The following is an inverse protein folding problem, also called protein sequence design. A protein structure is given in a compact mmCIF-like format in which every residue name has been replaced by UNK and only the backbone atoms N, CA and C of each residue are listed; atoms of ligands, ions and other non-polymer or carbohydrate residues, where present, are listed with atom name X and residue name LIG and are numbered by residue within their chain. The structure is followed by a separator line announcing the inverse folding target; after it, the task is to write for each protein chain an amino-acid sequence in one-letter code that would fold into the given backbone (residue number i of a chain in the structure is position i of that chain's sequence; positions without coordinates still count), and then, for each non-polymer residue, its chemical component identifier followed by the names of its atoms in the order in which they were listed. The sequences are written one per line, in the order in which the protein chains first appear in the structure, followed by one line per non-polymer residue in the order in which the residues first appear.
data_IF_771084853784
#
_entry.id   IF_771084853784
#
_cell.length_a   1.000
_cell.length_b   1.000
_cell.length_c   1.000
_cell.angle_alpha   90.00
_cell.angle_beta   90.00
_cell.angle_gamma   90.00
#
_symmetry.space_group_name_H-M   'P 1'
#
loop_
_entity.id
_entity.type
_entity.pdbx_description
1 polymer ?
#
# COMPACT_ATOMS: atom_id res chain seq x y z
N UNK A 1 29.27 30.25 1.04
CA UNK A 1 29.23 29.84 -0.63
C UNK A 1 29.28 28.10 -0.80
N UNK A 2 28.03 27.59 -1.65
CA UNK A 2 27.77 26.02 -1.81
C UNK A 2 28.61 26.01 -3.08
N UNK A 3 29.37 25.02 -3.28
CA UNK A 3 30.05 24.22 -4.27
C UNK A 3 29.12 22.87 -5.23
N UNK A 4 28.87 22.62 -6.45
CA UNK A 4 28.81 21.59 -6.17
C UNK A 4 29.52 21.24 -7.67
N UNK A 5 29.30 19.86 -7.88
CA UNK A 5 29.87 19.20 -9.35
C UNK A 5 28.69 18.19 -9.88
N UNK A 6 28.35 18.16 -10.74
CA UNK A 6 27.42 17.29 -12.13
C UNK A 6 28.70 16.32 -12.20
N UNK A 7 27.66 15.54 -12.67
CA UNK A 7 28.37 13.84 -13.07
C UNK A 7 29.07 14.32 -14.81
N UNK A 8 29.40 15.02 -15.13
CA UNK A 8 30.07 15.18 -15.95
C UNK A 8 31.24 16.53 -15.79
N UNK A 9 31.07 16.10 -14.43
CA UNK A 9 32.55 17.05 -13.76
C UNK A 9 32.19 18.63 -14.03
N UNK A 10 30.61 19.33 -14.66
CA UNK A 10 30.92 20.73 -14.20
C UNK A 10 31.00 21.14 -13.07
N UNK A 11 31.53 22.25 -12.83
CA UNK A 11 31.21 23.32 -11.65
C UNK A 11 30.20 24.18 -11.46
N UNK A 12 29.39 24.13 -10.55
CA UNK A 12 28.49 25.28 -9.92
C UNK A 12 28.65 25.61 -8.69
N UNK A 13 28.48 27.12 -8.58
CA UNK A 13 28.28 27.91 -7.00
C UNK A 13 26.91 28.46 -7.08
N UNK A 14 26.54 28.73 -5.26
CA UNK A 14 25.02 29.33 -5.08
C UNK A 14 25.34 29.91 -3.80
N UNK A 15 24.36 30.60 -3.66
CA UNK A 15 24.57 31.55 -2.32
C UNK A 15 23.55 30.37 -1.36
N UNK A 16 22.39 30.01 -2.34
CA UNK A 16 21.72 28.63 -0.95
C UNK A 16 21.72 27.80 -1.69
N UNK A 17 21.12 26.54 -1.09
CA UNK A 17 21.15 25.26 -1.73
C UNK A 17 19.81 24.80 -1.34
N UNK A 18 18.48 24.01 -1.71
CA UNK A 18 17.70 23.84 -1.34
C UNK A 18 17.39 22.46 -1.59
N UNK A 19 17.37 21.38 -1.05
CA UNK A 19 17.24 19.86 -1.49
C UNK A 19 15.84 19.71 -1.46
N UNK A 20 15.66 19.31 -2.66
CA UNK A 20 14.50 18.62 -3.37
C UNK A 20 14.32 17.38 -3.55
N UNK A 21 14.95 16.54 -3.11
CA UNK A 21 15.60 14.89 -3.71
C UNK A 21 14.46 14.30 -3.07
N UNK A 22 13.64 14.81 -2.84
CA UNK A 22 12.57 13.38 -1.98
C UNK A 22 12.75 12.56 -1.40
N UNK A 23 11.75 12.11 -0.18
CA UNK A 23 12.00 11.18 0.59
C UNK A 23 12.16 9.49 0.47
N UNK A 24 11.63 9.43 -1.09
CA UNK A 24 11.83 8.30 -1.81
C UNK A 24 12.14 7.98 -3.13
N UNK A 25 13.20 8.50 -3.14
CA UNK A 25 13.93 8.24 -4.42
C UNK A 25 15.57 7.39 -4.51
N UNK A 26 16.13 7.19 -3.88
CA UNK A 26 16.91 5.84 -3.86
C UNK A 26 16.58 4.42 -3.68
N UNK A 27 16.34 3.67 -4.66
CA UNK A 27 16.03 2.15 -4.65
C UNK A 27 16.78 1.49 -3.60
N UNK A 28 16.20 0.67 -2.85
CA UNK A 28 17.04 -0.37 -1.72
C UNK A 28 16.93 -1.68 -2.72
N UNK A 29 17.61 -2.27 -3.18
CA UNK A 29 17.50 -3.99 -3.45
C UNK A 29 17.78 -4.52 -2.25
N UNK A 30 16.89 -6.15 -2.12
CA UNK A 30 16.59 -6.40 -1.26
C UNK A 30 17.70 -7.34 -0.73
N UNK A 31 18.84 -7.26 0.46
CA UNK A 31 19.50 -8.10 1.36
C UNK A 31 19.26 -9.48 1.10
N UNK A 32 19.44 -10.20 0.42
CA UNK A 32 18.73 -11.49 0.01
C UNK A 32 20.51 -12.22 -0.49
N UNK A 33 21.27 -12.91 0.24
CA UNK A 33 22.14 -14.42 -0.83
C UNK A 33 21.28 -14.61 -2.11
N UNK A 34 22.91 -14.10 -2.77
CA UNK A 34 22.49 -14.51 -4.20
C UNK A 34 21.62 -13.91 -5.49
N UNK A 35 20.88 -12.96 -4.97
CA UNK A 35 20.23 -11.64 -5.52
C UNK A 35 20.86 -11.36 -6.78
N UNK A 36 22.27 -11.73 -6.96
CA UNK A 36 22.73 -10.99 -8.15
C UNK A 36 22.74 -12.19 -9.39
N UNK A 37 22.62 -13.48 -8.73
CA UNK A 37 23.19 -14.69 -9.11
C UNK A 37 21.46 -15.54 -9.86
N UNK A 38 20.87 -14.54 -9.83
CA UNK A 38 19.14 -14.73 -10.76
C UNK A 38 19.83 -14.60 -12.34
N UNK A 39 19.22 -15.80 -12.46
CA UNK A 39 19.72 -15.82 -14.47
C UNK A 39 18.17 -14.98 -14.86
N UNK A 40 16.98 -15.15 -14.47
CA UNK A 40 15.78 -14.40 -15.09
C UNK A 40 16.18 -12.75 -15.16
N UNK A 41 14.75 -12.27 -16.04
CA UNK A 41 14.95 -10.57 -15.82
C UNK A 41 14.29 -10.34 -14.77
N UNK A 42 15.27 -9.30 -13.94
CA UNK A 42 14.54 -8.69 -12.65
C UNK A 42 14.77 -7.11 -12.67
N UNK A 43 14.29 -6.25 -12.05
CA UNK A 43 14.15 -5.41 -11.95
C UNK A 43 13.43 -4.42 -11.01
N UNK A 44 13.45 -3.34 -10.26
CA UNK A 44 13.23 -2.69 -8.71
C UNK A 44 11.90 -1.83 -9.60
N UNK A 45 10.69 -2.28 -8.96
CA UNK A 45 9.62 -0.89 -9.50
C UNK A 45 9.82 0.17 -9.78
N UNK A 46 10.63 0.67 -8.88
CA UNK A 46 11.02 2.26 -9.07
C UNK A 46 11.83 2.13 -10.29
N UNK A 47 12.03 1.39 -10.99
CA UNK A 47 13.14 1.08 -12.48
C UNK A 47 12.05 0.70 -14.00
N UNK A 48 10.83 0.92 -13.36
CA UNK A 48 9.81 0.20 -14.16
C UNK A 48 10.13 0.61 -15.87
N UNK A 49 10.30 0.12 -16.98
CA UNK A 49 10.25 0.29 -18.00
C UNK A 49 9.20 1.14 -18.59
N UNK A 50 9.27 2.41 -19.11
CA UNK A 50 7.96 3.34 -20.02
C UNK A 50 7.61 2.35 -21.14
N UNK A 51 8.30 1.14 -21.29
CA UNK A 51 7.71 0.70 -22.60
C UNK A 51 7.42 -1.17 -22.40
N UNK A 52 7.59 -1.33 -21.05
CA UNK A 52 7.29 -2.38 -20.49
C UNK A 52 5.32 -3.22 -20.61
N UNK A 53 5.06 -4.00 -21.61
CA UNK A 53 3.68 -4.39 -21.32
C UNK A 53 3.54 -6.01 -20.83
N UNK A 54 3.14 -5.88 -19.47
CA UNK A 54 2.79 -6.84 -18.41
C UNK A 54 2.61 -7.96 -19.08
N UNK A 55 1.43 -7.82 -19.99
CA UNK A 55 0.65 -8.90 -20.55
C UNK A 55 1.50 -9.79 -21.56
N UNK A 56 2.30 -9.17 -22.33
CA UNK A 56 3.52 -9.69 -23.36
C UNK A 56 4.46 -10.10 -22.47
N UNK A 57 5.21 -9.90 -21.41
CA UNK A 57 6.42 -9.94 -20.99
C UNK A 57 6.41 -11.20 -20.07
N UNK A 58 4.72 -10.73 -19.32
CA UNK A 58 4.89 -11.93 -18.07
C UNK A 58 4.28 -12.99 -18.75
N UNK A 59 4.03 -13.04 -20.14
CA UNK A 59 3.08 -14.63 -21.10
C UNK A 59 4.13 -15.06 -20.83
N UNK A 60 3.50 -16.55 -20.04
CA UNK A 60 4.02 -18.09 -20.22
C UNK A 60 5.17 -17.78 -18.92
N UNK A 61 5.59 -17.41 -18.19
CA UNK A 61 6.45 -16.85 -17.29
C UNK A 61 6.00 -17.54 -15.94
N UNK A 62 6.88 -17.77 -14.58
CA UNK A 62 6.48 -17.43 -13.60
C UNK A 62 7.02 -16.38 -12.87
N UNK A 63 5.96 -15.75 -11.87
CA UNK A 63 6.75 -14.16 -11.58
C UNK A 63 6.74 -14.01 -10.49
N UNK A 64 7.84 -13.40 -9.41
CA UNK A 64 8.35 -13.40 -8.16
C UNK A 64 8.15 -12.24 -7.94
N UNK A 65 7.50 -11.50 -6.94
CA UNK A 65 7.21 -10.36 -6.90
C UNK A 65 7.86 -9.93 -4.74
N UNK A 66 8.55 -9.47 -4.48
CA UNK A 66 9.29 -9.64 -2.92
C UNK A 66 8.88 -7.92 -2.30
N UNK A 67 8.37 -8.19 -1.31
CA UNK A 67 8.00 -7.09 -0.83
C UNK A 67 6.29 -6.71 -0.64
N UNK A 68 5.57 -6.50 0.08
CA UNK A 68 4.35 -5.92 0.13
C UNK A 68 3.69 -4.74 1.37
N UNK A 69 4.65 -3.60 0.75
CA UNK A 69 4.53 -2.21 1.08
C UNK A 69 3.41 -1.57 0.14
N UNK A 70 3.04 -0.33 -0.22
CA UNK A 70 2.29 0.16 -1.16
C UNK A 70 2.49 -0.26 -2.43
N UNK A 71 3.44 0.37 -2.78
CA UNK A 71 3.72 -0.93 -4.10
C UNK A 71 4.30 -2.40 -4.46
N UNK A 72 4.00 -2.75 -3.74
CA UNK A 72 4.11 -4.37 -3.94
C UNK A 72 2.41 -4.66 -3.81
N UNK A 73 2.32 -4.17 -3.50
CA UNK A 73 0.27 -4.29 -3.21
C UNK A 73 -0.12 -4.07 -4.39
N UNK A 74 0.45 -2.58 -4.94
CA UNK A 74 -0.18 -2.07 -6.43
C UNK A 74 -0.01 -3.30 -7.41
N UNK A 75 1.62 -3.36 -7.37
CA UNK A 75 2.01 -4.38 -8.43
C UNK A 75 1.48 -5.92 -8.38
N UNK A 76 1.24 -6.27 -7.07
CA UNK A 76 0.18 -7.83 -7.19
C UNK A 76 -1.29 -7.46 -7.71
N UNK A 77 -1.79 -6.58 -7.69
CA UNK A 77 -3.25 -5.90 -7.81
C UNK A 77 -2.88 -5.68 -9.70
N UNK A 78 -2.30 -5.31 -10.02
CA UNK A 78 -1.83 -5.53 -11.42
C UNK A 78 -1.70 -5.93 -12.57
N UNK A 79 -0.28 -7.16 -11.55
CA UNK A 79 -0.47 -8.12 -11.96
C UNK A 79 -1.64 -9.22 -12.29
N UNK A 80 -2.21 -9.43 -11.38
CA UNK A 80 -3.80 -10.42 -11.01
C UNK A 80 -4.40 -9.71 -12.16
N UNK A 81 -4.56 -8.90 -12.24
CA UNK A 81 -5.39 -8.72 -13.47
C UNK A 81 -5.35 -9.11 -14.94
N UNK A 82 -3.90 -9.95 -15.26
CA UNK A 82 -3.50 -10.07 -16.01
C UNK A 82 -3.88 -11.75 -16.51
N UNK A 83 -3.79 -11.82 -17.94
CA UNK A 83 -3.73 -13.62 -18.20
C UNK A 83 -2.67 -13.77 -19.00
N UNK A 84 -2.43 -15.03 -19.01
CA UNK A 84 -1.54 -15.99 -19.66
C UNK A 84 0.11 -16.13 -19.18
N UNK A 85 -0.04 -15.36 -17.41
CA UNK A 85 1.33 -15.71 -17.07
C UNK A 85 0.91 -17.30 -16.06
N UNK A 86 2.00 -18.21 -15.83
CA UNK A 86 2.05 -19.82 -15.49
C UNK A 86 1.62 -18.71 -13.75
N UNK A 87 2.59 -18.34 -12.71
CA UNK A 87 2.39 -18.50 -11.53
C UNK A 87 2.52 -16.84 -10.93
N UNK A 88 2.03 -16.28 -9.84
CA UNK A 88 2.86 -14.98 -9.30
C UNK A 88 3.20 -15.65 -7.83
N UNK A 89 4.17 -15.49 -7.56
CA UNK A 89 4.43 -15.43 -6.07
C UNK A 89 5.13 -14.50 -5.25
N UNK A 90 4.12 -14.16 -4.32
CA UNK A 90 4.46 -12.80 -3.28
C UNK A 90 5.44 -13.37 -2.12
N UNK A 91 6.67 -12.42 -2.17
CA UNK A 91 7.47 -13.04 -0.88
C UNK A 91 7.08 -12.00 -0.07
N UNK A 92 6.55 -12.32 1.00
CA UNK A 92 6.05 -11.47 2.06
C UNK A 92 7.06 -11.85 3.60
N UNK A 93 7.92 -10.63 3.78
CA UNK A 93 8.43 -10.85 5.08
C UNK A 93 7.80 -10.15 6.23
N UNK A 94 7.20 -8.89 5.98
CA UNK A 94 6.40 -8.47 7.00
C UNK A 94 5.56 -7.92 6.57
N UNK A 95 4.10 -8.45 6.75
CA UNK A 95 2.88 -7.87 6.31
C UNK A 95 2.07 -6.75 6.88
N UNK A 96 1.64 -5.89 6.29
CA UNK A 96 1.12 -4.79 5.95
C UNK A 96 -0.67 -4.92 6.47
N UNK A 97 -1.02 -3.76 6.85
CA UNK A 97 -2.50 -3.76 7.00
C UNK A 97 -2.87 -3.57 5.28
N UNK A 98 -3.92 -3.49 4.85
CA UNK A 98 -4.27 -2.93 3.77
C UNK A 98 -5.97 -2.53 3.79
N UNK A 99 -6.54 -1.42 3.05
CA UNK A 99 -7.90 -0.96 3.03
C UNK A 99 -8.34 -0.96 1.79
N UNK A 100 -9.33 -0.97 1.39
CA UNK A 100 -10.18 -0.98 -0.12
C UNK A 100 -10.12 0.77 -0.32
N UNK A 101 -9.74 0.68 -1.63
CA UNK A 101 -9.47 2.17 -1.97
C UNK A 101 -10.63 2.88 -2.45
N UNK A 102 -11.48 2.05 -3.40
CA UNK A 102 -12.83 2.17 -3.58
C UNK A 102 -12.87 3.10 -4.37
N UNK A 103 -11.83 3.04 -5.46
CA UNK A 103 -11.93 4.27 -6.42
C UNK A 103 -13.05 3.82 -7.89
N UNK A 104 -13.40 4.80 -8.05
CA UNK A 104 -14.26 5.15 -9.11
C UNK A 104 -14.06 6.24 -10.48
N UNK A 105 -14.73 5.87 -11.43
CA UNK A 105 -14.10 6.95 -12.53
C UNK A 105 -15.23 8.38 -12.19
N UNK A 106 -14.15 9.26 -12.49
CA UNK A 106 -14.69 10.49 -12.53
C UNK A 106 -15.38 11.07 -13.76
N UNK A 107 -17.03 11.21 -13.76
CA UNK A 107 -17.44 11.80 -15.22
C UNK A 107 -16.86 13.25 -15.22
N UNK A 108 -16.86 13.44 -16.50
CA UNK A 108 -16.59 15.22 -16.83
C UNK A 108 -17.27 16.27 -16.41
N UNK A 109 -18.75 15.84 -16.18
CA UNK A 109 -19.72 16.08 -15.14
C UNK A 109 -19.54 16.55 -13.84
N UNK A 110 -19.24 15.32 -13.40
CA UNK A 110 -18.55 15.25 -11.72
C UNK A 110 -17.53 16.00 -11.60
N UNK A 111 -16.58 16.08 -12.47
CA UNK A 111 -15.18 17.26 -12.35
C UNK A 111 -15.48 18.65 -12.48
N UNK A 112 -16.69 18.88 -13.45
CA UNK A 112 -17.02 20.17 -13.40
C UNK A 112 -17.36 20.66 -12.15
N UNK A 113 -17.83 19.82 -11.04
CA UNK A 113 -19.10 20.54 -10.08
C UNK A 113 -17.44 20.56 -9.02
N UNK A 114 -16.67 19.30 -8.95
CA UNK A 114 -15.49 19.68 -8.18
C UNK A 114 -14.47 20.94 -8.46
N UNK A 115 -14.13 21.30 -9.34
CA UNK A 115 -13.87 22.17 -9.89
C UNK A 115 -14.22 23.46 -8.96
N UNK A 116 -16.01 23.90 -9.11
CA UNK A 116 -16.58 24.80 -8.35
C UNK A 116 -16.36 24.74 -7.12
N UNK A 117 -15.87 23.82 -5.89
CA UNK A 117 -15.48 23.38 -5.18
C UNK A 117 -14.08 23.28 -4.21
N UNK A 118 -13.12 24.04 -5.27
CA UNK A 118 -11.88 24.07 -5.13
C UNK A 118 -11.39 24.75 -4.21
N UNK A 119 -11.84 25.71 -3.90
CA UNK A 119 -11.12 26.73 -2.77
C UNK A 119 -11.87 25.96 -1.19
N UNK A 120 -13.04 25.24 -0.77
CA UNK A 120 -13.20 24.70 0.16
C UNK A 120 -12.96 23.47 0.66
N UNK A 121 -12.18 22.90 -1.09
CA UNK A 121 -11.25 21.42 -0.65
C UNK A 121 -10.02 22.02 -0.30
N UNK A 122 -9.64 23.14 -0.50
CA UNK A 122 -8.41 23.54 -0.14
C UNK A 122 -7.83 24.27 1.66
N UNK A 123 -9.18 24.87 1.68
CA UNK A 123 -9.49 25.35 2.97
C UNK A 123 -9.68 24.20 3.99
N UNK A 124 -10.16 23.18 3.39
CA UNK A 124 -10.22 22.04 4.65
C UNK A 124 -8.88 21.20 4.67
N UNK A 125 -8.51 21.01 3.59
CA UNK A 125 -7.13 20.18 3.71
C UNK A 125 -5.82 21.69 4.06
N UNK A 126 -6.25 22.71 4.44
CA UNK A 126 -5.33 23.53 5.20
C UNK A 126 -5.46 23.42 6.39
N UNK A 127 -6.88 23.06 7.05
CA UNK A 127 -7.54 23.12 8.08
C UNK A 127 -7.32 21.66 9.01
N UNK A 128 -6.93 20.44 8.01
CA UNK A 128 -6.55 18.80 8.37
C UNK A 128 -4.94 18.68 9.08
N UNK A 129 -5.20 18.24 10.27
CA UNK A 129 -3.14 17.95 10.14
C UNK A 129 -2.74 16.62 9.39
N UNK A 130 -3.59 16.20 8.82
CA UNK A 130 -2.72 15.38 7.25
C UNK A 130 -3.26 16.14 5.77
N UNK A 131 -3.22 17.15 6.01
CA UNK A 131 -3.41 17.98 4.66
C UNK A 131 -4.29 16.89 3.72
N UNK A 132 -5.40 16.58 4.51
CA UNK A 132 -6.50 15.77 3.36
C UNK A 132 -8.16 15.85 3.81
N UNK A 133 -8.65 15.75 2.60
CA UNK A 133 -10.47 16.18 3.29
C UNK A 133 -11.06 15.11 4.06
N UNK A 134 -10.44 14.44 4.77
CA UNK A 134 -11.06 13.59 5.84
C UNK A 134 -10.73 13.87 7.35
N UNK A 135 -12.23 13.85 7.89
CA UNK A 135 -12.08 14.46 9.74
C UNK A 135 -12.64 13.49 10.55
N UNK A 136 -11.56 13.55 11.46
CA UNK A 136 -11.52 12.19 12.26
C UNK A 136 -13.20 12.55 13.05
N UNK A 137 -13.26 11.54 13.51
CA UNK A 137 -14.95 11.46 14.69
C UNK A 137 -14.55 12.03 15.79
N UNK A 138 -14.71 13.21 16.57
CA UNK A 138 -14.55 13.88 17.44
C UNK A 138 -14.86 13.27 18.67
N UNK A 139 -15.42 12.36 18.61
CA UNK A 139 -16.15 11.22 19.83
C UNK A 139 -15.00 10.25 20.55
N UNK A 140 -14.86 9.87 21.31
CA UNK A 140 -13.72 8.61 21.72
C UNK A 140 -14.29 7.46 21.48
N UNK A 141 -13.71 6.14 20.92
CA UNK A 141 -14.37 4.99 21.06
C UNK A 141 -15.31 4.26 22.20
N UNK A 142 -14.86 4.93 23.21
CA UNK A 142 -15.69 4.97 25.01
C UNK A 142 -16.73 4.99 24.94
N UNK A 143 -17.12 6.19 24.16
CA UNK A 143 -18.36 7.36 24.10
C UNK A 143 -19.50 6.88 23.30
N UNK A 144 -18.97 5.63 22.49
CA UNK A 144 -20.06 5.51 21.53
C UNK A 144 -20.41 3.71 22.38
N UNK A 145 -22.03 3.10 21.62
CA UNK A 145 -21.96 1.85 22.00
C UNK A 145 -21.46 1.28 20.90
N UNK A 146 -21.43 -0.19 20.62
CA UNK A 146 -20.47 -1.04 20.21
C UNK A 146 -21.17 -1.09 18.97
N UNK A 147 -22.43 -1.32 18.66
CA UNK A 147 -23.65 -0.54 17.21
C UNK A 147 -22.69 0.53 16.72
N UNK A 148 -23.20 1.77 17.23
CA UNK A 148 -22.25 3.10 17.06
C UNK A 148 -20.93 2.91 16.38
N UNK A 149 -20.39 2.24 16.72
CA UNK A 149 -18.51 1.60 16.79
C UNK A 149 -18.92 1.15 15.11
N UNK A 150 -19.27 0.25 15.19
CA UNK A 150 -19.75 -1.06 13.84
C UNK A 150 -20.12 -0.11 12.88
N UNK A 151 -21.09 0.60 12.90
CA UNK A 151 -21.38 1.72 11.72
C UNK A 151 -20.53 2.68 11.80
N UNK A 152 -20.06 3.06 12.29
CA UNK A 152 -19.03 3.92 11.86
C UNK A 152 -17.80 3.61 10.70
N UNK A 153 -17.36 2.31 11.45
CA UNK A 153 -16.14 1.77 11.09
C UNK A 153 -16.63 0.74 9.73
N UNK A 154 -17.99 0.39 9.56
CA UNK A 154 -19.13 0.16 7.99
C UNK A 154 -18.66 1.18 6.89
N UNK A 155 -19.37 2.27 7.67
CA UNK A 155 -19.80 3.59 6.47
C UNK A 155 -17.69 4.05 5.96
N UNK A 156 -16.89 3.77 7.31
CA UNK A 156 -15.39 4.49 6.43
C UNK A 156 -14.99 2.96 5.89
N UNK A 157 -15.35 1.69 5.67
CA UNK A 157 -14.64 0.94 5.16
C UNK A 157 -15.08 1.06 3.82
N UNK A 158 -16.58 1.49 3.35
CA UNK A 158 -17.09 0.75 2.15
C UNK A 158 -16.73 2.57 1.46
N UNK A 159 -16.41 3.64 2.06
CA UNK A 159 -16.15 4.93 1.77
C UNK A 159 -14.70 4.98 0.63
N UNK A 160 -14.64 5.82 -0.08
CA UNK A 160 -13.31 6.02 -0.96
C UNK A 160 -12.33 6.68 0.03
N UNK A 161 -10.92 6.44 -0.35
CA UNK A 161 -9.95 7.00 -0.20
C UNK A 161 -9.28 7.01 1.38
N UNK A 162 -8.95 7.46 2.17
CA UNK A 162 -8.15 7.51 3.52
C UNK A 162 -9.50 7.65 4.71
N UNK A 163 -10.53 7.64 4.79
CA UNK A 163 -11.48 7.59 5.30
C UNK A 163 -11.27 6.25 6.59
N UNK A 164 -11.01 5.15 5.95
CA UNK A 164 -10.83 4.18 7.20
C UNK A 164 -9.52 4.43 7.80
N UNK A 165 -8.48 5.21 7.50
CA UNK A 165 -7.35 5.57 8.23
C UNK A 165 -7.86 6.88 9.06
N UNK A 166 -8.14 7.57 8.55
CA UNK A 166 -8.12 9.16 9.12
C UNK A 166 -9.61 10.07 9.50
N UNK A 167 -10.51 8.93 9.17
CA UNK A 167 -11.94 8.92 9.84
C UNK A 167 -12.59 8.71 10.50
N UNK A 168 -11.53 7.72 11.56
CA UNK A 168 -12.46 7.03 12.71
C UNK A 168 -12.18 7.74 14.09
N UNK A 169 -12.40 7.38 15.01
CA UNK A 169 -12.55 8.09 16.13
C UNK A 169 -11.21 8.53 16.68
N UNK A 170 -11.33 9.62 17.18
CA UNK A 170 -10.16 10.23 17.63
C UNK A 170 -9.30 10.48 18.45
N UNK A 171 -9.39 9.10 19.66
CA UNK A 171 -8.09 8.49 20.03
C UNK A 171 -7.86 7.07 19.60
N UNK A 172 -8.35 6.60 18.11
CA UNK A 172 -8.36 4.94 17.99
C UNK A 172 -6.37 5.16 17.62
N UNK A 173 -5.86 5.92 17.36
CA UNK A 173 -4.37 5.92 17.22
C UNK A 173 -3.20 6.05 18.43
N UNK A 174 -4.10 6.83 19.82
CA UNK A 174 -3.93 7.01 20.88
C UNK A 174 -4.08 6.05 21.70
N UNK A 175 -5.06 5.48 22.09
CA UNK A 175 -5.25 4.67 22.78
C UNK A 175 -5.49 3.20 22.18
N UNK A 176 -4.47 2.01 23.05
CA UNK A 176 -4.71 1.37 22.50
C UNK A 176 -5.48 -0.20 22.27
N UNK A 177 -6.64 -0.18 23.07
CA UNK A 177 -7.74 -0.69 23.49
C UNK A 177 -8.88 -0.16 21.84
N UNK A 178 -8.86 1.04 21.58
CA UNK A 178 -9.21 1.58 20.44
C UNK A 178 -8.55 0.91 19.35
N UNK A 179 -7.34 0.86 19.61
CA UNK A 179 -6.83 0.56 18.28
C UNK A 179 -6.80 -0.94 17.46
N UNK A 180 -7.07 -1.65 19.06
CA UNK A 180 -6.98 -2.78 19.14
C UNK A 180 -8.76 -3.77 18.48
N UNK A 181 -9.55 -2.87 18.95
CA UNK A 181 -11.02 -3.46 18.39
C UNK A 181 -10.89 -3.27 16.90
N UNK A 182 -10.42 -1.78 16.55
CA UNK A 182 -10.33 -1.58 14.93
C UNK A 182 -9.56 -2.67 14.24
N UNK A 183 -8.24 -2.60 14.99
CA UNK A 183 -7.75 -4.03 14.35
C UNK A 183 -8.72 -4.69 13.95
N UNK A 184 -9.05 -5.74 15.23
CA UNK A 184 -9.74 -6.83 14.98
C UNK A 184 -11.09 -6.28 14.22
N UNK A 185 -11.52 -5.02 13.92
CA UNK A 185 -12.20 -5.41 12.62
C UNK A 185 -11.88 -5.72 11.32
N UNK A 186 -10.62 -4.95 11.39
CA UNK A 186 -9.96 -5.26 10.02
C UNK A 186 -9.79 -6.66 9.33
N UNK A 187 -8.95 -7.42 10.76
CA UNK A 187 -9.06 -8.85 10.96
C UNK A 187 -10.41 -9.87 10.16
N UNK A 188 -11.52 -9.17 10.35
CA UNK A 188 -12.37 -9.86 10.21
C UNK A 188 -13.06 -9.53 8.88
N UNK A 189 -12.68 -8.32 8.44
CA UNK A 189 -13.01 -7.89 6.96
C UNK A 189 -11.71 -8.57 5.52
N UNK A 190 -10.55 -9.07 6.30
CA UNK A 190 -9.79 -9.76 5.61
C UNK A 190 -10.47 -10.87 6.01
N UNK A 191 -9.90 -11.58 6.78
CA UNK A 191 -10.92 -13.02 6.45
C UNK A 191 -12.19 -13.57 5.95
N UNK A 192 -13.06 -12.55 5.40
CA UNK A 192 -14.17 -12.35 4.94
C UNK A 192 -13.82 -12.68 3.15
N UNK A 193 -12.65 -11.74 2.53
CA UNK A 193 -12.40 -11.62 1.43
C UNK A 193 -11.35 -13.23 0.85
N UNK A 194 -10.77 -13.33 1.82
CA UNK A 194 -9.90 -14.36 1.29
C UNK A 194 -10.05 -15.75 1.61
N UNK A 195 -10.27 -16.82 1.06
CA UNK A 195 -11.14 -17.92 1.43
C UNK A 195 -10.12 -18.94 2.20
N UNK A 196 -8.94 -19.39 1.54
CA UNK A 196 -7.90 -19.80 2.60
C UNK A 196 -7.69 -19.60 4.12
N UNK A 197 -7.68 -20.21 4.97
CA UNK A 197 -7.89 -19.72 6.49
C UNK A 197 -6.19 -18.88 6.81
N UNK A 198 -5.35 -20.03 6.16
CA UNK A 198 -3.94 -20.23 6.11
C UNK A 198 -2.92 -18.70 5.59
N UNK A 199 -3.95 -18.49 4.51
CA UNK A 199 -3.46 -17.45 3.40
C UNK A 199 -4.31 -16.34 4.15
N UNK A 200 -5.00 -16.00 4.89
CA UNK A 200 -5.80 -14.44 5.72
C UNK A 200 -5.08 -14.90 6.82
N UNK A 201 -4.41 -15.57 7.40
CA UNK A 201 -3.60 -15.93 8.62
C UNK A 201 -2.67 -14.84 8.55
N UNK A 202 -1.68 -15.10 7.19
CA UNK A 202 -0.49 -14.69 7.03
C UNK A 202 -0.65 -12.97 6.61
N UNK A 203 -1.71 -12.88 5.95
CA UNK A 203 -2.20 -11.40 5.26
C UNK A 203 -2.60 -10.32 6.72
N UNK A 204 -2.77 -10.81 7.63
CA UNK A 204 -2.89 -10.07 9.28
C UNK A 204 -1.53 -9.86 10.07
N UNK A 205 -1.13 -8.47 9.82
CA UNK A 205 0.05 -7.87 10.90
C UNK A 205 -0.14 -8.58 11.85
N UNK A 206 0.88 -9.18 12.72
CA UNK A 206 1.73 -9.71 14.15
C UNK A 206 2.08 -8.53 15.08
N UNK A 207 2.99 -7.42 14.39
CA UNK A 207 3.36 -6.62 15.04
C UNK A 207 3.49 -5.40 14.96
N UNK A 208 1.95 -4.67 14.75
CA UNK A 208 1.51 -3.74 14.83
C UNK A 208 0.19 -3.37 14.13
N UNK A 209 -0.55 -2.50 15.42
CA UNK A 209 -2.10 -1.85 14.68
C UNK A 209 -2.41 -1.49 13.73
N UNK A 210 -3.47 -1.81 13.16
CA UNK A 210 -4.13 -0.79 12.33
C UNK A 210 -3.75 0.74 11.91
N UNK A 211 -3.04 1.21 11.23
CA UNK A 211 -2.38 2.65 10.87
C UNK A 211 -1.47 3.42 11.45
N UNK A 212 -1.01 2.42 12.63
CA UNK A 212 0.84 3.04 13.41
C UNK A 212 1.36 2.92 12.02
N UNK A 213 1.48 2.48 10.65
CA UNK A 213 1.73 3.07 9.74
C UNK A 213 0.86 3.20 8.54
N UNK A 214 1.73 3.82 7.41
CA UNK A 214 0.96 4.09 6.36
C UNK A 214 0.01 3.34 5.49
N UNK A 215 -1.49 3.21 5.65
CA UNK A 215 -2.35 2.23 5.44
C UNK A 215 -2.14 2.28 3.68
N UNK A 216 -1.40 1.31 2.64
CA UNK A 216 -1.58 0.94 1.50
C UNK A 216 -3.48 0.65 1.34
N UNK A 217 -3.90 1.30 0.32
CA UNK A 217 -4.79 1.00 -0.05
C UNK A 217 -4.95 0.79 -1.50
N UNK A 218 -5.79 -0.15 -2.07
CA UNK A 218 -5.85 -1.41 -2.66
C UNK A 218 -7.10 -1.82 -3.49
N UNK A 219 -7.33 -2.68 -4.20
CA UNK A 219 -8.40 -2.82 -5.01
C UNK A 219 -8.14 -4.59 -5.36
N UNK A 220 -9.08 -5.01 -4.50
CA UNK A 220 -8.71 -6.73 -5.21
C UNK A 220 -7.55 -7.43 -4.43
N UNK A 221 -7.26 -6.55 -3.82
CA UNK A 221 -5.66 -7.39 -3.71
C UNK A 221 -5.76 -8.65 -2.43
N UNK A 222 -6.37 -8.66 -1.72
CA UNK A 222 -7.42 -9.54 -0.85
C UNK A 222 -7.78 -10.82 -1.84
N UNK A 223 -8.59 -10.45 -2.62
CA UNK A 223 -9.29 -11.29 -3.55
C UNK A 223 -8.48 -11.81 -4.06
N UNK A 224 -7.06 -11.83 -5.00
CA UNK A 224 -6.42 -11.76 -5.43
C UNK A 224 -5.68 -13.27 -5.12
N UNK A 225 -5.46 -13.55 -4.13
CA UNK A 225 -4.83 -14.85 -3.41
C UNK A 225 -6.28 -16.05 -3.46
N UNK A 226 -6.90 -15.51 -3.66
CA UNK A 226 -8.31 -17.11 -4.16
C UNK A 226 -7.90 -17.14 -5.58
N UNK A 227 -7.11 -17.07 -6.27
CA UNK A 227 -6.82 -17.75 -7.83
C UNK A 227 -5.66 -18.42 -7.32
N UNK A 228 -6.03 -19.83 -8.37
CA UNK A 228 -5.07 -21.10 -7.88
C UNK A 228 -3.85 -20.59 -8.63
N UNK A 229 -3.42 -20.04 -9.07
CA UNK A 229 -1.85 -19.40 -9.79
C UNK A 229 -1.07 -18.17 -8.71
N UNK A 230 -1.63 -18.08 -8.35
CA UNK A 230 -1.19 -16.85 -7.08
C UNK A 230 -1.08 -17.45 -5.64
N UNK A 231 0.50 -17.42 -5.11
CA UNK A 231 1.20 -17.99 -4.06
C UNK A 231 1.44 -16.90 -2.88
N UNK A 232 0.98 -16.92 -1.79
CA UNK A 232 1.23 -16.11 -1.18
C UNK A 232 2.77 -16.91 -0.13
N UNK A 233 3.78 -16.45 -0.03
CA UNK A 233 5.12 -16.86 0.46
C UNK A 233 5.33 -15.82 1.91
N UNK A 234 4.82 -16.73 2.75
CA UNK A 234 5.41 -16.23 4.05
C UNK A 234 6.71 -16.27 4.74
N UNK A 235 7.89 -15.39 4.38
CA UNK A 235 9.34 -15.79 4.72
C UNK A 235 9.65 -15.61 6.20
N UNK A 236 8.49 -15.07 6.93
CA UNK A 236 8.76 -15.36 8.43
C UNK A 236 9.01 -16.96 9.06
N UNK A 237 7.99 -17.80 7.82
CA UNK A 237 7.63 -19.28 8.34
C UNK A 237 9.39 -20.12 8.03
N UNK A 238 10.19 -18.99 7.38
CA UNK A 238 10.69 -19.77 6.49
C UNK A 238 12.70 -19.34 6.95
N UNK A 239 13.39 -20.13 7.78
CA UNK A 239 14.69 -19.53 8.37
C UNK A 239 15.60 -19.33 7.49
N UNK A 240 15.69 -19.99 6.39
CA UNK A 240 16.57 -19.66 5.61
C UNK A 240 16.23 -19.44 4.13
N UNK A 241 16.70 -18.27 3.02
CA UNK A 241 16.01 -17.92 1.77
C UNK A 241 17.11 -17.09 1.39
N UNK A 242 17.22 -17.68 -0.22
CA UNK A 242 18.54 -17.50 -0.76
C UNK A 242 18.18 -17.29 -2.14
N UNK A 243 18.85 -16.18 -3.65
CA UNK A 243 18.35 -16.71 -5.09
C UNK A 243 19.47 -17.92 -5.57
N UNK A 244 18.60 -18.77 -6.45
CA UNK A 244 19.81 -19.73 -6.82
C UNK A 244 19.88 -18.78 -8.52
N UNK A 245 20.79 -19.84 -9.27
CA UNK A 245 20.82 -18.90 -10.49
C UNK A 245 20.46 -19.77 -11.34
N UNK A 246 19.46 -20.92 -11.25
CA UNK A 246 19.14 -21.77 -12.11
C UNK A 246 17.95 -21.16 -13.14
#
# INVERSE_FOLDING_TARGET
MWSFVDAEGKEYTSRFFLSCLGFFSAPILPAIPGVHDFQGEAFHNSRWSANLDISREFADKRIGNIGTGVTGIQTVIAISKKTGFKSLSIFQRTTNWSAPLRNFEVAPEQMDIYRTEYDSVFKTCAETSTCFMHQTDPRKYSEVTDKERLALWEKMYNAPGFGKWLGVFSNTYTDWQAIELYSKYMVDKIRQRVHDPGTADSLIPKNHGLGTRCVPLESDYSEAYNATNINLVYLQKIPHYYFRGR
#
